data_IF_991742309767
#
_entry.id   IF_991742309767
#
_cell.length_a   1.000
_cell.length_b   1.000
_cell.length_c   1.000
_cell.angle_alpha   90.00
_cell.angle_beta   90.00
_cell.angle_gamma   90.00
#
_symmetry.space_group_name_H-M   'P 1'
#
loop_
_entity.id
_entity.type
_entity.pdbx_description
1 polymer ?
#
# COMPACT_ATOMS: atom_id res chain seq x y z
N UNK A 1 -15.95 16.17 6.98
CA UNK A 1 -15.55 16.85 7.96
C UNK A 1 -14.41 16.82 8.03
N UNK A 2 -13.82 14.98 8.62
CA UNK A 2 -12.81 14.12 8.75
C UNK A 2 -12.03 14.40 7.54
N UNK A 3 -12.25 13.93 6.16
CA UNK A 3 -11.09 13.69 5.55
C UNK A 3 -10.53 14.86 5.23
N UNK A 4 -11.63 16.24 5.52
CA UNK A 4 -10.73 17.18 5.01
C UNK A 4 -9.44 17.57 6.00
N UNK A 5 -10.21 17.28 7.17
CA UNK A 5 -9.08 17.74 8.31
C UNK A 5 -8.04 17.12 8.04
N UNK A 6 -8.18 15.64 7.71
CA UNK A 6 -6.65 14.37 7.80
C UNK A 6 -5.83 14.98 6.23
N UNK A 7 -6.62 15.26 5.18
CA UNK A 7 -5.99 15.69 3.83
C UNK A 7 -4.92 16.85 4.30
N UNK A 8 -6.16 17.82 4.53
CA UNK A 8 -4.98 19.15 5.21
C UNK A 8 -3.57 18.69 5.92
N UNK A 9 -4.28 18.20 7.13
CA UNK A 9 -2.63 17.85 7.74
C UNK A 9 -1.63 17.77 6.93
N UNK A 10 -1.94 16.26 6.08
CA UNK A 10 -1.19 15.13 5.48
C UNK A 10 -0.57 16.32 4.66
N UNK A 11 -1.19 17.14 3.99
CA UNK A 11 -0.44 18.75 2.78
C UNK A 11 0.28 19.42 3.50
N UNK A 12 0.09 20.01 4.96
CA UNK A 12 0.44 20.85 5.73
C UNK A 12 2.59 19.96 5.97
N UNK A 13 2.02 19.22 6.80
CA UNK A 13 3.35 18.19 7.30
C UNK A 13 3.77 17.83 5.88
N UNK A 14 3.64 16.79 4.66
CA UNK A 14 4.27 16.30 4.00
C UNK A 14 4.35 16.65 2.44
N UNK A 15 3.81 18.28 2.61
CA UNK A 15 3.51 18.56 0.96
C UNK A 15 4.36 19.64 0.51
N UNK A 16 4.84 20.39 1.74
CA UNK A 16 5.67 21.46 1.74
C UNK A 16 6.84 21.99 1.06
N UNK A 17 7.82 20.88 0.54
CA UNK A 17 8.84 20.69 -0.51
C UNK A 17 8.75 20.36 -1.73
N UNK A 18 7.83 19.43 -1.61
CA UNK A 18 7.47 18.51 -2.74
C UNK A 18 7.66 18.99 -4.34
N UNK A 19 8.42 18.32 -5.04
CA UNK A 19 8.47 18.59 -6.31
C UNK A 19 7.13 17.88 -7.13
N UNK A 20 6.90 17.07 -6.81
CA UNK A 20 6.28 16.01 -7.41
C UNK A 20 4.59 15.67 -6.29
N UNK A 21 3.75 15.72 -6.99
CA UNK A 21 2.44 15.45 -6.10
C UNK A 21 2.51 13.84 -5.30
N UNK A 22 1.60 14.34 -4.11
CA UNK A 22 1.99 12.50 -3.05
C UNK A 22 0.89 12.26 -3.67
N UNK A 23 1.05 10.76 -4.05
CA UNK A 23 -0.30 9.82 -4.18
C UNK A 23 -0.98 9.29 -3.03
N UNK A 24 -2.33 9.52 -3.07
CA UNK A 24 -3.17 9.09 -2.31
C UNK A 24 -3.87 7.96 -2.58
N UNK A 25 -4.28 7.34 -1.41
CA UNK A 25 -5.04 6.41 -1.81
C UNK A 25 -5.83 5.81 -0.05
N UNK A 26 -6.77 4.97 -0.16
CA UNK A 26 -7.81 4.57 0.61
C UNK A 26 -8.34 3.34 0.63
N UNK A 27 -7.68 2.32 1.08
CA UNK A 27 -8.19 1.06 1.09
C UNK A 27 -9.75 0.67 0.85
N UNK A 28 -10.44 1.42 2.15
CA UNK A 28 -11.77 1.48 2.94
C UNK A 28 -13.08 1.75 1.22
N UNK A 29 -12.07 2.45 -0.27
CA UNK A 29 -13.10 3.06 -0.69
C UNK A 29 -12.92 1.27 -1.21
N UNK A 30 -11.91 0.45 -1.53
CA UNK A 30 -12.14 -0.88 -1.88
C UNK A 30 -13.28 -1.81 -1.44
N UNK A 31 -13.01 -2.16 -0.47
CA UNK A 31 -13.69 -3.35 0.63
C UNK A 31 -14.59 -2.45 1.88
N UNK A 32 -14.99 -1.48 1.90
CA UNK A 32 -15.55 -0.91 3.25
C UNK A 32 -14.46 -0.91 4.17
N UNK A 33 -15.25 0.20 5.34
CA UNK A 33 -14.26 0.40 6.87
C UNK A 33 -14.39 -0.82 7.55
N UNK A 34 -13.23 -1.91 7.84
CA UNK A 34 -13.35 -3.05 8.48
C UNK A 34 -12.66 -2.60 9.80
N UNK A 35 -13.39 -1.60 10.51
CA UNK A 35 -13.29 -1.18 11.85
C UNK A 35 -11.78 -1.36 12.45
N UNK A 36 -11.54 -2.12 13.71
CA UNK A 36 -10.56 -2.26 14.20
C UNK A 36 -9.53 -2.90 13.68
N UNK A 37 -9.77 -3.44 12.20
CA UNK A 37 -8.87 -4.26 11.24
C UNK A 37 -8.67 -2.92 10.49
N UNK A 38 -9.10 -2.09 10.00
CA UNK A 38 -8.59 -0.99 8.78
C UNK A 38 -7.23 -0.55 9.00
N UNK A 39 -6.46 -0.39 9.88
CA UNK A 39 -4.77 -0.35 9.92
C UNK A 39 -4.20 -1.27 9.83
N UNK A 40 -4.64 -2.94 9.65
CA UNK A 40 -4.22 -4.16 9.11
C UNK A 40 -4.08 -4.12 7.81
N UNK A 41 -5.42 -3.81 7.32
CA UNK A 41 -5.89 -4.08 5.77
C UNK A 41 -5.03 -2.82 5.10
N UNK A 42 -4.70 -1.06 5.16
CA UNK A 42 -4.15 -0.49 4.97
C UNK A 42 -2.67 -1.03 4.83
N UNK A 43 -1.86 -1.85 5.93
CA UNK A 43 -0.26 -1.96 5.97
C UNK A 43 -0.22 -3.46 4.96
N UNK A 44 -1.39 -4.17 4.79
CA UNK A 44 -1.43 -5.06 3.33
C UNK A 44 -1.38 -4.49 2.46
N UNK A 45 -2.37 -3.78 1.89
CA UNK A 45 -2.62 -2.86 0.63
C UNK A 45 -1.16 -1.95 0.90
N UNK A 46 -0.66 -1.50 1.89
CA UNK A 46 0.87 -0.97 1.51
C UNK A 46 1.89 -1.52 1.20
N UNK A 47 2.14 -2.71 1.98
CA UNK A 47 2.70 -4.32 1.27
C UNK A 47 2.90 -4.73 0.16
N UNK A 48 1.61 -4.82 -0.23
CA UNK A 48 1.35 -5.30 -2.20
C UNK A 48 2.05 -4.51 -3.01
N UNK A 49 1.49 -3.21 -3.04
CA UNK A 49 1.82 -2.07 -3.74
C UNK A 49 3.23 -1.71 -3.72
N UNK A 50 4.28 -1.95 -2.25
CA UNK A 50 5.92 -1.77 -2.29
C UNK A 50 6.13 -3.34 -3.24
N UNK A 51 5.16 -4.58 -2.87
CA UNK A 51 5.77 -5.51 -3.27
C UNK A 51 5.90 -5.64 -5.03
N UNK A 52 4.32 -5.18 -5.41
CA UNK A 52 3.99 -5.27 -6.99
C UNK A 52 5.23 -3.93 -7.65
N UNK A 53 4.95 -3.17 -7.09
CA UNK A 53 5.60 -1.23 -7.82
C UNK A 53 4.56 -0.91 -8.18
N UNK A 54 3.52 -1.19 -7.62
CA UNK A 54 1.81 -0.53 -8.07
C UNK A 54 1.27 -0.19 -7.03
N UNK A 55 0.62 0.93 -7.36
CA UNK A 55 -0.39 1.63 -6.54
C UNK A 55 -1.95 1.16 -6.86
N UNK A 56 -2.50 0.32 -6.08
CA UNK A 56 -4.10 -0.07 -6.53
C UNK A 56 -4.85 1.02 -6.42
N UNK A 57 -6.15 1.36 -7.38
CA UNK A 57 -6.80 2.36 -7.31
C UNK A 57 -7.57 2.27 -6.33
N UNK A 58 -8.02 3.59 -5.94
CA UNK A 58 -9.26 3.89 -5.20
C UNK A 58 -10.48 3.59 -5.87
N UNK A 59 -11.95 3.71 -5.67
CA UNK A 59 -12.90 3.45 -6.33
C UNK A 59 -13.62 4.85 -5.50
N UNK A 60 -14.63 4.95 -5.85
CA UNK A 60 -15.51 5.95 -5.69
C UNK A 60 -15.39 7.64 -5.81
N UNK A 61 -14.49 7.29 -6.35
CA UNK A 61 -13.81 9.12 -6.66
C UNK A 61 -13.93 9.91 -8.18
N UNK A 62 -15.12 10.11 -7.58
CA UNK A 62 -15.80 11.60 -9.31
C UNK A 62 -15.03 12.87 -9.20
N UNK A 63 -15.45 13.36 -8.09
CA UNK A 63 -14.96 14.81 -7.97
C UNK A 63 -13.83 15.04 -6.67
N UNK A 64 -12.87 15.70 -6.61
CA UNK A 64 -11.96 16.58 -5.32
C UNK A 64 -13.04 17.23 -4.45
N UNK A 65 -12.97 16.70 -3.18
CA UNK A 65 -13.42 17.60 -2.00
C UNK A 65 -13.18 18.99 -2.13
N UNK A 66 -14.13 20.28 -2.14
CA UNK A 66 -13.94 21.53 -2.04
C UNK A 66 -12.98 22.20 -1.03
N UNK A 67 -12.90 21.42 0.19
CA UNK A 67 -12.70 22.11 1.46
C UNK A 67 -10.79 21.63 1.36
N UNK A 68 -10.39 20.72 0.79
CA UNK A 68 -9.35 20.11 0.66
C UNK A 68 -8.16 20.86 -0.76
N UNK A 69 -7.71 21.91 -0.47
CA UNK A 69 -7.09 22.88 -1.47
C UNK A 69 -6.32 22.02 -2.42
N UNK A 70 -5.51 21.27 -1.34
CA UNK A 70 -4.13 20.32 -2.23
C UNK A 70 -4.90 19.05 -3.08
N UNK A 71 -5.91 18.87 -3.31
CA UNK A 71 -6.72 17.98 -3.94
C UNK A 71 -6.89 19.10 -5.69
N UNK A 72 -7.23 20.35 -5.14
CA UNK A 72 -7.94 21.09 -6.45
C UNK A 72 -6.76 21.73 -7.07
N UNK A 73 -5.48 21.80 -6.32
CA UNK A 73 -3.96 22.42 -7.41
C UNK A 73 -3.12 21.18 -7.53
N UNK A 74 -3.85 20.21 -7.10
CA UNK A 74 -2.69 18.68 -7.97
C UNK A 74 -1.63 18.39 -7.00
N UNK A 75 -1.35 19.40 -5.64
CA UNK A 75 0.02 18.89 -4.87
C UNK A 75 -0.59 17.45 -4.05
N UNK A 76 -2.03 16.83 -3.55
CA UNK A 76 -2.33 15.85 -3.69
C UNK A 76 -2.87 15.40 -4.60
N UNK A 77 -2.27 13.86 -5.16
CA UNK A 77 -3.26 13.30 -6.21
C UNK A 77 -3.65 11.93 -5.88
N UNK A 78 -5.18 11.66 -6.08
CA UNK A 78 -5.84 10.42 -5.57
C UNK A 78 -5.64 9.35 -6.41
N UNK A 79 -5.27 8.30 -6.03
CA UNK A 79 -5.02 7.37 -6.98
C UNK A 79 -6.47 6.95 -7.87
N UNK A 80 -6.44 6.67 -9.12
CA UNK A 80 -7.63 6.39 -9.48
C UNK A 80 -7.71 4.86 -10.76
N UNK A 81 -6.33 5.11 -11.23
CA UNK A 81 -5.82 4.06 -11.67
C UNK A 81 -4.34 3.52 -11.56
N UNK A 82 -4.03 2.18 -11.82
CA UNK A 82 -3.74 1.02 -11.33
C UNK A 82 -1.86 2.04 -11.41
N UNK A 83 -1.41 2.68 -10.49
CA UNK A 83 -0.47 4.11 -10.68
C UNK A 83 0.87 3.47 -10.25
N UNK A 84 2.63 3.40 -11.06
CA UNK A 84 3.46 3.24 -10.64
C UNK A 84 4.33 3.99 -9.35
N UNK A 85 4.94 3.19 -8.08
CA UNK A 85 4.89 3.22 -7.34
C UNK A 85 6.53 3.70 -7.76
N UNK A 86 6.71 4.95 -7.28
CA UNK A 86 8.07 5.63 -7.73
C UNK A 86 9.03 5.40 -6.57
N UNK A 87 8.16 5.91 -5.39
CA UNK A 87 9.21 5.38 -3.81
C UNK A 87 9.21 4.01 -3.24
N UNK A 88 10.07 4.02 -2.28
CA UNK A 88 10.28 3.12 -1.55
C UNK A 88 10.07 3.15 0.10
N UNK A 89 9.00 3.98 0.02
CA UNK A 89 8.44 4.70 1.35
C UNK A 89 6.72 5.31 1.43
N UNK A 90 6.04 4.30 2.27
CA UNK A 90 4.68 3.91 2.17
C UNK A 90 4.45 4.91 3.82
N UNK A 91 3.63 6.14 3.54
CA UNK A 91 2.65 6.41 5.38
C UNK A 91 1.75 5.38 5.05
N UNK A 92 1.28 5.76 6.20
CA UNK A 92 -0.05 5.07 6.39
C UNK A 92 -0.71 5.57 7.68
N UNK A 93 -1.59 6.47 7.23
CA UNK A 93 -2.64 7.16 8.57
C UNK A 93 -3.72 6.47 9.14
N UNK A 94 -3.75 6.06 10.05
CA UNK A 94 -5.38 5.41 11.17
C UNK A 94 -6.16 6.64 12.28
N UNK A 95 -7.15 6.84 11.97
CA UNK A 95 -8.17 7.64 12.96
C UNK A 95 -8.86 6.97 13.71
N UNK A 96 -9.25 6.31 15.09
CA UNK A 96 -10.05 5.79 15.43
C UNK A 96 -10.99 6.71 16.18
N UNK A 97 -12.61 6.37 15.91
CA UNK A 97 -13.58 6.88 16.46
C UNK A 97 -13.71 7.56 17.93
N UNK A 98 -13.14 7.41 19.19
CA UNK A 98 -12.35 7.96 20.12
C UNK A 98 -11.22 8.81 20.07
N UNK A 99 -10.98 9.29 19.03
CA UNK A 99 -9.80 10.66 18.44
C UNK A 99 -8.76 10.15 18.62
N UNK A 100 -7.77 9.10 18.50
CA UNK A 100 -7.04 8.00 19.16
C UNK A 100 -6.17 8.22 17.42
N UNK A 101 -4.91 9.25 17.23
CA UNK A 101 -4.41 8.91 15.78
C UNK A 101 -2.89 8.44 15.88
N UNK A 102 -2.50 7.50 14.58
CA UNK A 102 -2.13 6.41 14.42
C UNK A 102 -1.08 6.55 13.17
N UNK A 103 -0.38 6.63 13.11
CA UNK A 103 0.96 6.51 11.73
C UNK A 103 1.87 6.00 11.55
N UNK A 104 1.88 5.10 10.81
CA UNK A 104 3.37 4.39 10.22
C UNK A 104 4.08 4.55 9.34
N UNK A 105 5.35 4.76 8.83
CA UNK A 105 6.55 5.18 8.15
C UNK A 105 6.62 3.29 7.72
N UNK A 106 6.30 2.69 6.59
CA UNK A 106 7.23 1.23 5.89
C UNK A 106 7.72 1.95 5.00
N UNK A 107 9.14 1.53 5.05
CA UNK A 107 10.12 1.33 4.13
C UNK A 107 10.58 0.15 3.32
N UNK A 108 10.63 -0.21 1.65
CA UNK A 108 10.66 -1.53 1.59
C UNK A 108 12.24 -1.64 1.75
N UNK A 109 12.23 -3.46 2.19
CA UNK A 109 13.62 -4.05 1.95
C UNK A 109 14.10 -3.55 0.52
N UNK A 110 15.25 -3.09 0.68
CA UNK A 110 15.66 -2.72 -0.61
C UNK A 110 16.56 -4.25 -1.35
N UNK A 111 16.84 -5.59 -0.18
CA UNK A 111 16.93 -6.98 -1.17
C UNK A 111 16.21 -7.57 -1.95
N UNK A 112 17.04 -7.35 -3.23
CA UNK A 112 16.53 -7.86 -4.41
C UNK A 112 16.94 -9.34 -4.92
N UNK A 113 16.15 -10.06 -5.17
CA UNK A 113 16.26 -11.27 -5.47
C UNK A 113 17.15 -12.06 -6.16
N UNK A 114 18.31 -12.59 -5.98
CA UNK A 114 19.65 -13.05 -6.82
C UNK A 114 18.86 -13.39 -8.29
N UNK A 115 19.63 -12.79 -9.48
CA UNK A 115 19.24 -13.16 -10.37
C UNK A 115 20.14 -14.73 -10.27
N UNK A 116 19.32 -15.76 -11.70
CA UNK A 116 19.71 -17.19 -11.95
C UNK A 116 21.53 -16.85 -12.12
N UNK A 117 21.88 -16.14 -12.86
CA UNK A 117 23.17 -16.04 -13.23
C UNK A 117 24.33 -15.31 -12.08
N UNK A 118 23.48 -15.50 -10.73
CA UNK A 118 24.18 -14.62 -9.69
C UNK A 118 24.51 -15.88 -8.81
N UNK A 119 24.13 -17.42 -8.68
CA UNK A 119 24.13 -18.47 -8.50
C UNK A 119 24.52 -19.79 -9.34
N UNK A 120 25.55 -20.02 -8.49
CA UNK A 120 26.06 -20.95 -9.52
C UNK A 120 25.17 -22.22 -9.79
N UNK A 121 25.11 -22.44 -11.00
CA UNK A 121 24.35 -23.87 -11.20
C UNK A 121 24.30 -24.89 -10.20
N UNK A 122 23.16 -25.26 -9.33
CA UNK A 122 23.17 -26.83 -8.67
C UNK A 122 22.57 -27.68 -9.40
N UNK A 123 23.08 -28.46 -9.75
CA UNK A 123 22.66 -29.51 -10.74
C UNK A 123 21.65 -30.87 -9.78
N UNK A 124 22.10 -30.32 -8.64
CA UNK A 124 21.20 -31.93 -7.61
C UNK A 124 19.97 -31.66 -7.04
N UNK A 125 19.03 -32.37 -7.03
CA UNK A 125 17.56 -32.02 -6.95
C UNK A 125 17.79 -31.23 -5.67
N UNK A 126 16.53 -30.64 -5.32
CA UNK A 126 16.23 -29.52 -4.04
C UNK A 126 15.06 -30.93 -3.25
N UNK A 127 15.31 -31.05 -2.20
CA UNK A 127 14.22 -31.41 -1.13
C UNK A 127 13.23 -30.69 -1.14
N UNK A 128 12.19 -30.60 -1.17
CA UNK A 128 11.23 -29.71 -0.40
C UNK A 128 10.11 -30.19 0.07
N UNK A 129 10.58 -30.54 1.40
CA UNK A 129 9.51 -31.13 2.80
C UNK A 129 8.45 -29.96 2.74
N UNK A 130 7.03 -30.67 2.65
CA UNK A 130 5.83 -29.86 3.13
C UNK A 130 4.81 -30.67 3.66
N UNK A 131 3.71 -30.25 4.98
CA UNK A 131 3.30 -30.71 5.21
C UNK A 131 1.48 -29.73 5.43
N UNK A 132 0.56 -30.64 5.68
CA UNK A 132 -0.54 -29.39 5.20
C UNK A 132 -1.74 -30.28 6.32
N UNK A 133 -2.86 -29.83 6.79
CA UNK A 133 -3.62 -30.32 7.46
C UNK A 133 -4.77 -31.55 6.08
N UNK A 134 -4.63 -30.96 4.95
CA UNK A 134 -6.05 -31.59 4.06
C UNK A 134 -4.70 -31.42 2.64
N UNK A 135 -5.26 -32.53 1.69
CA UNK A 135 -4.58 -33.03 0.86
C UNK A 135 -4.57 -31.98 -0.43
N UNK A 136 -5.12 -30.89 -0.54
CA UNK A 136 -5.92 -29.95 -1.24
C UNK A 136 -4.43 -28.80 -0.92
N UNK A 137 -4.09 -28.71 0.70
CA UNK A 137 -3.34 -27.89 1.11
C UNK A 137 -1.95 -28.12 0.80
N UNK A 138 -1.49 -29.48 0.33
CA UNK A 138 -0.39 -29.82 -0.21
C UNK A 138 0.26 -29.14 -1.83
N UNK A 139 -1.20 -30.11 -2.34
CA UNK A 139 -1.46 -29.83 -3.71
C UNK A 139 -1.41 -28.43 -4.11
N UNK A 140 -1.75 -27.36 -3.32
CA UNK A 140 -1.37 -25.97 -4.15
C UNK A 140 -0.48 -25.55 -3.69
N UNK A 141 0.52 -25.73 -3.20
CA UNK A 141 1.84 -25.11 -3.36
C UNK A 141 2.56 -25.31 -4.42
N UNK A 142 2.22 -26.63 -5.45
CA UNK A 142 2.85 -26.44 -6.49
C UNK A 142 2.13 -26.52 -7.98
N UNK A 143 1.00 -25.81 -7.39
CA UNK A 143 -0.08 -25.52 -8.40
C UNK A 143 0.57 -24.22 -8.86
N UNK A 144 1.36 -23.74 -9.84
CA UNK A 144 1.46 -22.33 -10.31
C UNK A 144 0.38 -21.39 -11.07
#
# INVERSE_FOLDING_TARGET
>A
ITDAMELNSISEVMCKNREAPLPIGCIKSNIGHTEAASSLVSIAKAVIALRSGIIPPNLHYDSPNPNVPALLNGVLQVVTEPTPLTGNIVGISSIGMCGTYCHAIIKQNPKVKPTKEQVSPIDFPWLVPLSGRVELALNTVFEK
#
